data_IF_518272533542
#
_entry.id   IF_518272533542
#
_cell.length_a   1.000
_cell.length_b   1.000
_cell.length_c   1.000
_cell.angle_alpha   90.00
_cell.angle_beta   90.00
_cell.angle_gamma   90.00
#
_symmetry.space_group_name_H-M   'P 1'
#
loop_
_entity.id
_entity.type
_entity.pdbx_description
1 polymer ?
#
# COMPACT_ATOMS: atom_id res chain seq x y z
N UNK A 1 -0.58 -41.25 -5.79
CA UNK A 1 -1.01 -40.14 -7.36
C UNK A 1 -1.45 -39.01 -6.42
N UNK A 2 -0.47 -38.15 -6.63
CA UNK A 2 -0.59 -36.20 -6.33
C UNK A 2 -1.87 -35.88 -7.12
N UNK A 3 -2.83 -35.50 -6.34
CA UNK A 3 -3.92 -35.04 -6.84
C UNK A 3 -3.70 -33.52 -7.58
N UNK A 4 -3.27 -32.96 -9.14
CA UNK A 4 -3.21 -31.86 -9.09
C UNK A 4 -4.21 -30.67 -8.96
N UNK A 5 -5.16 -30.44 -8.14
CA UNK A 5 -6.12 -30.20 -7.85
C UNK A 5 -5.96 -29.11 -6.36
N UNK A 6 -5.08 -29.31 -5.36
CA UNK A 6 -5.27 -29.42 -4.39
C UNK A 6 -4.57 -28.33 -3.75
N UNK A 7 -4.19 -27.54 -5.23
CA UNK A 7 -3.34 -25.77 -5.09
C UNK A 7 -4.66 -24.83 -5.56
N UNK A 8 -5.43 -25.33 -6.59
CA UNK A 8 -6.72 -24.75 -6.77
C UNK A 8 -7.64 -24.09 -6.01
N UNK A 9 -7.80 -24.92 -4.74
CA UNK A 9 -8.84 -24.85 -3.39
C UNK A 9 -7.50 -24.06 -2.18
N UNK A 10 -7.00 -23.55 -2.56
CA UNK A 10 -6.07 -23.08 -1.55
C UNK A 10 -6.35 -21.23 -1.91
N UNK A 11 -6.72 -20.40 -0.54
CA UNK A 11 -7.05 -18.46 -0.66
C UNK A 11 -5.48 -18.18 -1.20
N UNK A 12 -5.88 -17.39 -2.17
CA UNK A 12 -4.70 -16.69 -2.59
C UNK A 12 -4.58 -15.35 -1.88
N UNK A 13 -3.59 -14.91 -1.43
CA UNK A 13 -3.29 -13.98 -0.12
C UNK A 13 -2.21 -13.04 -0.37
N UNK A 14 -2.43 -12.01 -0.74
CA UNK A 14 -1.32 -11.06 -0.83
C UNK A 14 -1.35 -9.66 -0.37
N UNK A 15 -0.63 -8.50 0.07
CA UNK A 15 -0.43 -7.30 0.41
C UNK A 15 -0.05 -6.83 -0.72
N UNK A 16 -0.84 -5.42 -0.51
CA UNK A 16 -0.80 -4.35 -1.51
C UNK A 16 -0.19 -3.17 -0.91
N UNK A 17 0.10 -2.45 -1.81
CA UNK A 17 1.01 -0.91 -1.84
C UNK A 17 -0.88 -0.21 -1.78
N UNK A 18 -1.15 0.91 -1.07
CA UNK A 18 -1.96 1.76 -1.00
C UNK A 18 -1.55 2.56 -2.00
N UNK A 19 -1.28 3.00 -3.33
CA UNK A 19 -0.68 3.77 -4.12
C UNK A 19 -1.22 4.70 -4.22
N UNK A 20 -2.66 5.11 -4.17
CA UNK A 20 -3.79 6.49 -4.36
C UNK A 20 -3.11 7.23 -3.08
N UNK A 21 -3.31 6.22 -2.06
CA UNK A 21 -3.52 7.31 -0.62
C UNK A 21 -1.79 8.11 -0.46
N UNK A 22 -0.96 6.66 -0.98
CA UNK A 22 0.44 7.46 -0.94
C UNK A 22 0.41 8.81 -1.82
N UNK A 23 -0.01 9.09 -3.03
CA UNK A 23 -0.07 10.11 -4.33
C UNK A 23 -0.97 10.87 -3.32
N UNK A 24 -2.50 11.00 -2.75
CA UNK A 24 -2.89 11.88 -1.88
C UNK A 24 -1.90 12.95 -0.69
N UNK A 25 -0.97 11.71 0.06
CA UNK A 25 -0.17 12.20 1.02
C UNK A 25 0.52 13.09 0.95
N UNK A 26 1.75 12.43 -0.59
CA UNK A 26 2.86 13.24 -1.02
C UNK A 26 2.37 14.97 -1.54
N UNK A 27 1.39 14.61 -2.47
CA UNK A 27 0.84 15.91 -3.09
C UNK A 27 0.52 16.90 -1.85
N UNK A 28 -0.45 16.61 -0.88
CA UNK A 28 -0.29 17.56 0.26
C UNK A 28 0.95 18.19 1.28
N UNK A 29 1.89 17.42 1.24
CA UNK A 29 3.13 17.44 1.69
C UNK A 29 4.01 18.60 0.66
N UNK A 30 3.78 17.91 -0.72
CA UNK A 30 4.54 19.19 -1.52
C UNK A 30 3.84 20.59 -1.25
N UNK A 31 2.33 20.34 -1.31
CA UNK A 31 2.30 22.07 -0.93
C UNK A 31 2.04 22.39 0.27
N UNK A 32 2.58 21.57 1.09
CA UNK A 32 2.53 22.10 2.50
C UNK A 32 4.16 22.74 2.76
N UNK A 33 5.14 22.13 1.92
CA UNK A 33 6.25 22.02 1.79
C UNK A 33 6.46 23.85 1.00
N UNK A 34 5.87 23.91 0.03
CA UNK A 34 5.93 25.15 -0.89
C UNK A 34 5.27 26.13 0.09
N UNK A 35 4.39 26.32 0.64
CA UNK A 35 3.57 27.21 1.17
C UNK A 35 4.40 27.43 2.86
N UNK A 36 5.20 26.67 3.35
CA UNK A 36 5.59 27.18 4.98
C UNK A 36 7.29 26.80 4.97
N UNK A 37 8.01 26.57 4.42
CA UNK A 37 9.13 26.50 4.30
C UNK A 37 9.80 25.28 5.24
N UNK A 38 8.60 24.46 5.39
CA UNK A 38 8.60 23.41 6.60
C UNK A 38 9.70 22.41 6.32
N UNK A 39 10.60 22.74 7.12
CA UNK A 39 12.19 21.79 6.96
C UNK A 39 12.33 20.43 7.66
N UNK A 40 11.26 20.48 8.53
CA UNK A 40 11.19 18.48 9.32
C UNK A 40 10.69 17.81 8.30
N UNK A 41 11.13 16.80 7.46
CA UNK A 41 10.81 15.92 6.99
C UNK A 41 10.46 15.02 7.89
N UNK A 42 9.23 14.68 8.40
CA UNK A 42 8.89 13.27 8.98
C UNK A 42 8.00 12.37 8.23
N UNK A 43 9.47 10.96 8.39
CA UNK A 43 8.95 9.79 7.34
C UNK A 43 7.11 9.11 7.63
N UNK A 44 6.64 9.50 6.86
CA UNK A 44 5.18 9.24 6.53
C UNK A 44 4.96 7.77 6.61
N UNK A 45 4.43 6.68 7.10
CA UNK A 45 4.29 5.15 7.22
C UNK A 45 2.82 4.82 6.79
N UNK A 46 2.30 4.51 5.63
CA UNK A 46 1.10 4.17 5.10
C UNK A 46 0.90 2.43 5.32
N UNK A 47 0.28 1.91 5.75
CA UNK A 47 -0.02 0.13 5.78
C UNK A 47 -0.77 -0.04 4.71
N UNK A 48 0.72 -1.09 4.08
CA UNK A 48 -0.26 -2.07 3.04
C UNK A 48 -1.35 -2.87 3.27
N UNK A 49 -2.12 -3.15 2.44
CA UNK A 49 -3.52 -3.59 2.45
C UNK A 49 -3.43 -5.45 2.32
N UNK A 50 -4.12 -6.43 3.19
CA UNK A 50 -4.23 -8.02 3.10
C UNK A 50 -5.24 -7.55 1.99
N UNK A 51 -5.24 -8.24 0.72
CA UNK A 51 -6.13 -9.10 0.21
C UNK A 51 -6.32 -10.34 -0.21
N UNK A 52 -7.54 -10.87 0.08
CA UNK A 52 -7.82 -12.06 -0.05
C UNK A 52 -8.44 -12.66 -1.31
N UNK A 53 -8.28 -13.03 -1.65
CA UNK A 53 -9.48 -13.79 -3.02
C UNK A 53 -9.77 -15.15 -2.58
N UNK A 54 -11.17 -14.94 -2.16
CA UNK A 54 -12.24 -16.28 -1.87
C UNK A 54 -11.98 -16.98 -3.35
#
# INVERSE_FOLDING_TARGET
MWRKNALDDLPIIWASTPAREIGYTLAERILQRIGHEESHSRSQTISARLVTQK
#
